data_IF_668374411190
#
_entry.id   IF_668374411190
#
_cell.length_a   1.000
_cell.length_b   1.000
_cell.length_c   1.000
_cell.angle_alpha   90.00
_cell.angle_beta   90.00
_cell.angle_gamma   90.00
#
_symmetry.space_group_name_H-M   'P 1'
#
loop_
_entity.id
_entity.type
_entity.pdbx_description
1 polymer ?
#
# COMPACT_ATOMS: atom_id res chain seq x y z
N UNK A 1 18.70 34.29 -25.50
CA UNK A 1 18.43 35.37 -24.63
C UNK A 1 16.19 35.42 -24.44
N UNK A 2 16.04 34.22 -25.02
CA UNK A 2 14.40 34.14 -25.01
C UNK A 2 13.59 33.31 -23.84
N UNK A 3 14.61 32.75 -23.02
CA UNK A 3 13.11 31.96 -22.04
C UNK A 3 13.13 31.70 -20.38
N UNK A 4 13.95 33.38 -19.80
CA UNK A 4 13.55 33.84 -18.75
C UNK A 4 12.19 33.52 -18.07
N UNK A 5 11.44 34.14 -18.75
CA UNK A 5 10.00 33.68 -18.07
C UNK A 5 9.43 32.39 -18.21
N UNK A 6 9.98 31.38 -18.93
CA UNK A 6 9.61 30.22 -18.85
C UNK A 6 10.04 29.33 -17.64
N UNK A 7 11.35 29.51 -16.88
CA UNK A 7 11.85 29.19 -15.50
C UNK A 7 10.73 29.67 -14.34
N UNK A 8 9.93 30.64 -14.36
CA UNK A 8 9.56 30.99 -13.32
C UNK A 8 7.61 30.04 -13.19
N UNK A 9 7.71 29.97 -14.52
CA UNK A 9 6.31 29.10 -14.79
C UNK A 9 5.96 27.70 -14.33
N UNK A 10 7.67 27.28 -14.63
CA UNK A 10 7.88 26.02 -14.41
C UNK A 10 8.32 25.59 -12.78
N UNK A 11 8.59 26.45 -12.43
CA UNK A 11 8.99 26.74 -10.23
C UNK A 11 7.65 26.98 -10.11
N UNK A 12 6.61 27.36 -10.51
CA UNK A 12 5.19 27.31 -9.76
C UNK A 12 4.84 25.63 -10.37
N UNK A 13 4.72 25.19 -11.10
CA UNK A 13 4.25 23.84 -11.84
C UNK A 13 5.00 22.91 -10.74
N UNK A 14 6.34 23.16 -10.54
CA UNK A 14 7.00 22.22 -9.82
C UNK A 14 6.24 22.17 -7.58
N UNK A 15 5.95 23.49 -7.67
CA UNK A 15 4.87 23.27 -6.24
C UNK A 15 3.36 23.28 -6.43
N UNK A 16 3.11 23.89 -7.31
CA UNK A 16 1.40 23.97 -7.42
C UNK A 16 1.06 22.89 -7.72
N UNK A 17 1.76 22.29 -8.77
CA UNK A 17 1.40 20.63 -8.87
C UNK A 17 1.03 19.71 -7.86
N UNK A 18 2.08 18.99 -6.82
CA UNK A 18 2.18 18.56 -5.97
C UNK A 18 1.11 19.12 -4.74
N UNK A 19 0.93 20.32 -4.62
CA UNK A 19 0.40 20.69 -3.21
C UNK A 19 -1.41 20.78 -3.73
N UNK A 20 -1.41 20.77 -5.15
CA UNK A 20 -2.91 20.02 -5.77
C UNK A 20 -2.90 18.82 -5.43
N UNK A 21 -2.16 18.11 -5.62
CA UNK A 21 -2.01 16.51 -5.70
C UNK A 21 -2.35 16.49 -4.09
N UNK A 22 -2.01 16.67 -3.29
CA UNK A 22 -1.95 16.31 -2.06
C UNK A 22 -3.37 17.12 -1.25
N UNK A 23 -3.51 18.50 -1.77
CA UNK A 23 -4.88 18.58 -1.12
C UNK A 23 -6.39 17.97 -1.65
N UNK A 24 -6.37 17.32 -2.87
CA UNK A 24 -7.30 16.48 -3.41
C UNK A 24 -7.16 15.13 -3.13
N UNK A 25 -6.14 14.22 -2.87
CA UNK A 25 -5.24 12.95 -2.32
C UNK A 25 -4.58 12.71 -0.98
N UNK A 26 -5.01 12.14 -0.45
CA UNK A 26 -4.39 11.82 1.25
C UNK A 26 -3.97 10.33 1.19
N UNK A 27 -2.44 11.23 1.19
CA UNK A 27 -1.36 10.15 1.43
C UNK A 27 -2.12 8.45 2.19
N UNK A 28 -1.66 7.63 1.18
CA UNK A 28 -2.41 6.15 1.86
C UNK A 28 -1.32 5.97 2.97
N UNK A 29 -1.65 5.79 4.10
CA UNK A 29 -0.81 5.09 4.88
C UNK A 29 -0.82 3.81 5.13
N UNK A 30 0.83 2.95 5.50
CA UNK A 30 1.04 1.48 4.88
C UNK A 30 0.33 0.47 6.59
N UNK A 31 0.78 -0.29 6.78
CA UNK A 31 -0.08 -1.19 7.68
C UNK A 31 0.61 -1.20 8.83
N UNK A 32 2.25 -0.89 8.70
CA UNK A 32 2.71 -0.77 9.87
C UNK A 32 2.35 0.67 10.91
N UNK A 33 1.79 1.64 9.60
CA UNK A 33 1.33 3.06 10.12
C UNK A 33 0.14 3.22 10.83
N UNK A 34 -0.70 2.37 10.03
CA UNK A 34 -1.93 2.33 10.33
C UNK A 34 -2.55 1.47 11.43
N UNK A 35 -2.34 0.28 11.59
CA UNK A 35 -2.33 -0.87 12.41
C UNK A 35 -3.32 -2.19 11.50
N UNK A 36 -3.10 -3.17 11.69
CA UNK A 36 -3.81 -4.12 10.86
C UNK A 36 -2.40 -5.51 11.06
N UNK A 37 -3.24 -6.28 9.49
CA UNK A 37 -2.59 -7.90 9.26
C UNK A 37 -2.06 -8.16 8.08
N UNK A 38 -1.29 -8.25 8.24
CA UNK A 38 -0.80 -8.74 6.53
C UNK A 38 -0.26 -10.57 6.69
N UNK A 39 -1.38 -11.24 5.60
CA UNK A 39 -0.87 -12.47 5.56
C UNK A 39 -0.84 -12.50 3.90
N UNK A 40 0.37 -14.17 3.94
CA UNK A 40 0.66 -14.33 3.18
C UNK A 40 0.41 -16.00 2.77
N UNK A 41 -0.79 -16.03 1.86
CA UNK A 41 -1.33 -17.25 1.45
C UNK A 41 -0.19 -17.65 0.61
N UNK A 42 -0.46 -19.64 0.57
CA UNK A 42 0.53 -19.89 -0.19
C UNK A 42 -0.81 -21.26 -1.31
N UNK A 43 -0.67 -20.58 -2.54
CA UNK A 43 -1.92 -22.18 -3.27
C UNK A 43 -1.04 -23.34 -3.17
N UNK A 44 -1.63 -24.49 -2.61
CA UNK A 44 -1.00 -26.01 -3.08
C UNK A 44 -1.23 -26.47 -4.35
N UNK A 45 -0.39 -27.87 -4.72
CA UNK A 45 -0.83 -28.27 -6.19
C UNK A 45 -0.24 -28.10 -7.14
N UNK A 46 -0.71 -28.52 -8.47
CA UNK A 46 -0.42 -28.16 -9.41
C UNK A 46 -1.07 -26.73 -10.08
N UNK A 47 -0.94 -25.54 -10.00
CA UNK A 47 -1.42 -23.98 -10.24
C UNK A 47 -1.41 -23.48 -11.64
N UNK A 48 -2.87 -23.50 -12.07
CA UNK A 48 -2.53 -22.90 -13.53
C UNK A 48 -2.89 -21.60 -13.87
N UNK A 49 -2.38 -21.10 -14.99
CA UNK A 49 -2.17 -19.51 -15.15
C UNK A 49 -3.23 -18.74 -14.42
N UNK A 50 -4.52 -19.30 -14.45
CA UNK A 50 -5.95 -18.46 -13.99
C UNK A 50 -5.74 -18.35 -12.51
N UNK A 51 -5.29 -19.04 -11.97
CA UNK A 51 -5.79 -20.09 -10.94
C UNK A 51 -5.36 -18.97 -9.57
N UNK A 52 -4.33 -18.30 -9.65
CA UNK A 52 -4.33 -16.95 -9.17
C UNK A 52 -5.15 -15.75 -8.83
N UNK A 53 -5.69 -15.63 -10.31
CA UNK A 53 -6.41 -14.77 -10.34
C UNK A 53 -7.99 -14.74 -9.93
N UNK A 54 -8.25 -16.22 -10.07
CA UNK A 54 -9.36 -16.42 -9.61
C UNK A 54 -9.36 -16.45 -7.97
N UNK A 55 -8.58 -16.99 -6.90
CA UNK A 55 -7.74 -16.85 -5.72
C UNK A 55 -8.27 -15.25 -5.27
N UNK A 56 -7.41 -14.44 -5.88
CA UNK A 56 -7.18 -13.14 -5.31
C UNK A 56 -8.57 -12.60 -5.25
N UNK A 57 -9.56 -13.07 -6.86
CA UNK A 57 -10.87 -11.81 -6.72
C UNK A 57 -11.96 -12.60 -5.62
N UNK A 58 -11.93 -14.26 -5.00
CA UNK A 58 -12.37 -13.91 -3.84
C UNK A 58 -12.29 -14.19 -2.81
N UNK A 59 -10.88 -13.49 -2.54
CA UNK A 59 -10.44 -13.31 -1.31
C UNK A 59 -10.88 -11.81 -1.06
N UNK A 60 -10.59 -11.26 -2.61
CA UNK A 60 -10.91 -9.63 -2.43
C UNK A 60 -12.68 -9.53 -1.94
N UNK A 61 -13.45 -10.62 -2.21
CA UNK A 61 -14.73 -10.40 -2.18
C UNK A 61 -14.97 -10.90 -0.53
N UNK A 62 -14.46 -11.96 0.05
CA UNK A 62 -14.84 -12.62 1.32
C UNK A 62 -13.90 -11.28 2.39
N UNK A 63 -13.01 -9.87 1.50
CA UNK A 63 -12.93 -8.88 2.51
C UNK A 63 -13.16 -7.98 2.37
N UNK A 64 -14.03 -8.13 1.56
CA UNK A 64 -15.31 -6.98 1.48
C UNK A 64 -16.31 -6.54 2.44
N UNK A 65 -16.47 -8.18 2.34
CA UNK A 65 -17.84 -8.71 2.94
C UNK A 65 -17.51 -8.99 4.64
N UNK A 66 -16.27 -8.66 5.23
CA UNK A 66 -15.86 -8.49 6.69
C UNK A 66 -15.62 -6.85 6.92
N UNK A 67 -15.89 -6.17 5.97
CA UNK A 67 -16.08 -4.65 5.69
C UNK A 67 -14.88 -3.89 6.36
N UNK A 68 -13.75 -4.27 5.77
CA UNK A 68 -12.09 -3.60 5.66
C UNK A 68 -12.47 -3.02 4.16
N UNK A 69 -11.73 -1.54 4.96
CA UNK A 69 -11.71 -0.21 4.16
C UNK A 69 -10.47 -0.80 3.59
N UNK A 70 -10.63 -0.47 2.32
CA UNK A 70 -9.33 -0.93 1.19
C UNK A 70 -8.40 -2.22 1.49
N UNK A 71 -8.39 -3.21 1.42
CA UNK A 71 -7.45 -4.18 1.88
C UNK A 71 -6.63 -4.07 0.42
N UNK A 72 -5.21 -4.58 0.92
CA UNK A 72 -4.13 -4.44 -0.48
C UNK A 72 -4.22 -6.13 -0.38
N UNK A 73 -4.26 -6.42 -2.05
CA UNK A 73 -4.25 -7.95 -2.42
C UNK A 73 -3.40 -7.77 -3.89
N UNK A 74 -2.44 -8.77 -3.31
CA UNK A 74 -1.29 -8.49 -4.66
C UNK A 74 -0.58 -9.75 -4.53
N UNK A 75 -0.35 -10.28 -5.73
CA UNK A 75 0.03 -11.42 -5.85
C UNK A 75 1.81 -11.37 -5.85
N UNK A 76 2.50 -12.57 -5.31
CA UNK A 76 4.11 -12.36 -5.15
C UNK A 76 4.53 -13.90 -6.01
N UNK A 77 4.92 -13.74 -6.77
CA UNK A 77 5.34 -15.12 -7.71
C UNK A 77 4.86 -15.55 -8.29
N UNK A 78 4.30 -16.84 -8.03
CA UNK A 78 3.35 -18.03 -9.16
C UNK A 78 2.42 -18.40 -8.29
N UNK A 79 2.51 -18.65 -6.62
CA UNK A 79 1.90 -19.34 -6.23
C UNK A 79 1.61 -18.26 -4.51
N UNK A 80 1.87 -17.17 -4.44
CA UNK A 80 1.94 -16.69 -3.47
C UNK A 80 0.69 -15.46 -3.23
N UNK A 81 -0.35 -15.03 -2.62
CA UNK A 81 -0.84 -14.07 -2.03
C UNK A 81 -0.96 -13.06 -1.02
N UNK A 82 -0.63 -12.23 -1.33
CA UNK A 82 -0.30 -11.50 -0.19
C UNK A 82 -1.66 -10.54 0.50
N UNK A 83 -1.81 -10.49 1.52
CA UNK A 83 -3.07 -9.55 1.87
C UNK A 83 -3.21 -9.25 3.43
N UNK A 84 -3.72 -7.83 2.75
CA UNK A 84 -2.89 -6.92 3.65
C UNK A 84 -4.23 -6.14 4.33
N UNK A 85 -4.82 -6.20 5.88
CA UNK A 85 -5.77 -5.59 5.79
C UNK A 85 -6.08 -4.84 7.38
N UNK A 86 -5.98 -3.86 7.06
CA UNK A 86 -5.98 -2.51 8.01
C UNK A 86 -7.28 -2.23 8.43
N UNK A 87 -7.05 -1.89 9.63
CA UNK A 87 -8.08 -1.47 10.96
C UNK A 87 -9.28 -2.61 11.62
N UNK A 88 -8.80 -3.77 11.29
CA UNK A 88 -10.11 -5.17 11.56
C UNK A 88 -9.73 -4.81 12.97
N UNK A 89 -10.68 -4.68 13.71
CA UNK A 89 -10.85 -5.54 15.26
C UNK A 89 -10.42 -6.53 15.45
N UNK A 90 -10.63 -7.55 14.50
CA UNK A 90 -10.18 -9.07 15.00
C UNK A 90 -9.81 -9.94 13.75
N UNK A 91 -8.27 -10.00 14.11
CA UNK A 91 -6.82 -10.09 12.79
C UNK A 91 -7.38 -11.98 12.41
N UNK A 92 -7.28 -12.00 13.92
CA UNK A 92 -7.83 -13.50 13.45
C UNK A 92 -8.54 -14.25 13.15
N UNK A 93 -10.12 -13.77 13.27
CA UNK A 93 -11.05 -14.67 12.64
C UNK A 93 -11.24 -13.78 11.03
N UNK A 94 -10.07 -12.80 11.02
CA UNK A 94 -10.23 -12.15 9.21
C UNK A 94 -9.29 -13.63 8.26
N UNK A 95 -8.41 -13.92 9.00
CA UNK A 95 -7.37 -14.44 9.01
C UNK A 95 -7.70 -15.96 8.66
N UNK A 96 -8.39 -16.37 9.38
CA UNK A 96 -9.69 -17.68 9.22
C UNK A 96 -10.80 -17.96 8.59
N UNK A 97 -11.30 -16.62 8.16
CA UNK A 97 -12.38 -16.92 6.90
C UNK A 97 -11.64 -16.47 5.49
N UNK A 98 -10.25 -15.93 5.44
CA UNK A 98 -9.66 -16.16 4.25
C UNK A 98 -8.93 -17.19 3.84
N UNK A 99 -8.02 -17.51 4.98
CA UNK A 99 -7.80 -19.19 4.47
C UNK A 99 -8.80 -20.64 4.43
N UNK A 100 -10.31 -20.26 4.44
CA UNK A 100 -11.02 -21.46 4.66
C UNK A 100 -11.16 -21.53 3.13
N UNK A 101 -10.89 -23.04 2.69
CA UNK A 101 -11.45 -23.48 1.21
C UNK A 101 -12.75 -23.06 1.21
N UNK A 102 -13.63 -23.30 1.74
CA UNK A 102 -15.25 -22.92 1.84
C UNK A 102 -15.68 -24.01 0.80
N UNK A 103 -15.40 -25.23 0.79
CA UNK A 103 -15.75 -26.39 -0.08
C UNK A 103 -16.79 -27.00 0.30
N UNK A 104 -18.41 -26.23 -0.29
CA UNK A 104 -19.40 -27.09 0.01
C UNK A 104 -19.33 -27.89 -0.76
N UNK A 105 -20.39 -29.13 -0.02
CA UNK A 105 -20.58 -30.28 -0.45
C UNK A 105 -22.10 -30.74 0.22
N UNK A 106 -22.92 -31.39 -0.56
CA UNK A 106 -24.01 -32.19 -0.13
C UNK A 106 -23.74 -33.65 -0.39
N UNK A 107 -24.05 -34.21 0.90
CA UNK A 107 -23.58 -35.93 0.67
C UNK A 107 -24.85 -36.56 1.18
N UNK A 108 -25.73 -38.05 1.24
CA UNK A 108 -26.49 -38.36 1.99
C UNK A 108 -25.49 -38.75 3.00
N UNK A 109 -26.00 -38.81 4.39
CA UNK A 109 -25.76 -39.54 5.64
C UNK A 109 -26.21 -40.40 5.61
N UNK A 110 -25.66 -41.86 5.69
CA UNK A 110 -26.22 -43.56 6.22
C UNK A 110 -26.25 -43.68 7.65
N UNK A 111 -27.13 -44.40 8.12
CA UNK A 111 -27.60 -44.93 9.50
C UNK A 111 -26.18 -45.17 10.05
N UNK A 112 -25.15 -45.68 9.22
CA UNK A 112 -23.77 -45.83 10.25
C UNK A 112 -23.27 -45.19 10.49
N UNK A 113 -23.37 -43.62 10.28
CA UNK A 113 -23.13 -42.36 10.58
C UNK A 113 -21.69 -42.30 8.83
N UNK A 114 -21.72 -43.11 8.09
CA UNK A 114 -20.70 -42.35 7.46
C UNK A 114 -21.84 -41.72 6.34
N UNK A 115 -20.90 -40.88 5.13
CA UNK A 115 -21.27 -39.98 4.47
C UNK A 115 -21.21 -41.01 2.87
N UNK A 116 -22.21 -40.61 2.16
CA UNK A 116 -22.19 -41.23 0.62
C UNK A 116 -21.51 -40.31 -0.03
N UNK A 117 -21.69 -40.29 -1.99
CA UNK A 117 -20.64 -39.67 -2.33
C UNK A 117 -21.33 -38.34 -2.89
N UNK A 118 -20.27 -37.32 -2.85
CA UNK A 118 -20.96 -36.01 -3.37
C UNK A 118 -21.83 -35.83 -4.50
N UNK A 119 -22.84 -35.26 -3.84
CA UNK A 119 -24.13 -35.20 -4.94
C UNK A 119 -24.12 -33.77 -5.70
N UNK A 120 -23.70 -32.55 -4.44
CA UNK A 120 -23.96 -31.35 -5.47
C UNK A 120 -23.15 -30.56 -4.65
N UNK A 121 -22.35 -29.65 -5.43
CA UNK A 121 -21.07 -28.94 -4.73
C UNK A 121 -21.57 -27.30 -5.00
N UNK A 122 -20.98 -26.63 -3.88
CA UNK A 122 -21.15 -25.00 -3.80
C UNK A 122 -20.95 -24.43 -5.34
N UNK A 123 -21.01 -24.70 -6.26
CA UNK A 123 -20.79 -24.16 -7.57
C UNK A 123 -21.88 -24.44 -8.22
N UNK A 124 -23.02 -24.84 -7.12
CA UNK A 124 -24.65 -24.79 -7.67
C UNK A 124 -25.01 -23.54 -7.18
N UNK A 125 -24.50 -22.72 -6.03
CA UNK A 125 -25.13 -22.27 -5.22
C UNK A 125 -25.14 -20.78 -5.74
N UNK A 126 -26.22 -20.09 -6.09
CA UNK A 126 -26.70 -18.49 -6.53
C UNK A 126 -26.06 -17.95 -5.20
N UNK A 127 -27.23 -17.96 -4.61
CA UNK A 127 -26.81 -16.74 -3.14
C UNK A 127 -26.95 -17.73 -1.82
N UNK A 128 -26.19 -17.12 -0.78
CA UNK A 128 -27.00 -17.25 0.64
C UNK A 128 -27.40 -16.34 1.65
N UNK A 129 -27.75 -16.79 2.39
CA UNK A 129 -28.14 -15.26 3.48
C UNK A 129 -28.46 -15.60 5.06
N UNK A 130 -28.49 -14.23 6.23
CA UNK A 130 -29.12 -14.88 7.14
C UNK A 130 -30.45 -15.08 7.00
N UNK A 131 -30.59 -16.04 7.93
CA UNK A 131 -32.34 -16.34 7.89
C UNK A 131 -32.55 -16.71 9.32
N UNK A 132 -33.83 -16.78 9.98
CA UNK A 132 -34.56 -17.74 11.01
C UNK A 132 -34.84 -18.83 11.03
N UNK A 133 -34.96 -19.48 11.74
CA UNK A 133 -35.52 -21.24 11.51
C UNK A 133 -36.94 -20.80 12.16
N UNK A 134 -37.47 -22.11 12.12
CA UNK A 134 -39.40 -21.91 12.49
C UNK A 134 -38.77 -21.64 14.04
N UNK A 135 -37.92 -21.97 14.60
CA UNK A 135 -37.85 -21.75 16.06
C UNK A 135 -37.50 -20.36 16.36
N UNK A 136 -37.34 -19.36 15.51
CA UNK A 136 -36.92 -17.91 15.67
C UNK A 136 -34.78 -17.79 15.92
N UNK A 137 -33.97 -19.16 15.48
CA UNK A 137 -32.92 -19.13 15.34
C UNK A 137 -32.09 -18.57 14.02
N UNK A 138 -30.91 -18.36 14.13
CA UNK A 138 -30.03 -17.83 13.85
C UNK A 138 -29.95 -19.11 12.38
N UNK A 139 -30.10 -19.08 10.82
CA UNK A 139 -30.09 -19.81 10.05
C UNK A 139 -29.26 -19.62 8.83
N UNK A 140 -28.80 -19.90 8.33
CA UNK A 140 -28.47 -19.49 6.85
C UNK A 140 -29.25 -20.31 6.05
N UNK A 141 -29.74 -19.16 4.83
CA UNK A 141 -30.72 -19.68 3.85
C UNK A 141 -29.57 -19.50 2.61
N UNK A 142 -30.21 -20.56 1.77
CA UNK A 142 -29.38 -20.39 0.52
C UNK A 142 -30.44 -20.96 -0.80
N UNK A 143 -30.05 -20.16 -2.09
CA UNK A 143 -30.75 -20.75 -3.28
C UNK A 143 -29.41 -21.12 -4.40
N UNK A 144 -30.12 -22.37 -4.89
CA UNK A 144 -29.43 -22.87 -6.03
C UNK A 144 -29.25 -22.04 -7.63
N UNK A 145 -28.63 -22.41 -8.36
CA UNK A 145 -28.95 -21.70 -9.79
C UNK A 145 -29.83 -22.75 -10.23
N UNK A 146 -30.60 -22.68 -11.64
CA UNK A 146 -31.29 -23.42 -12.08
C UNK A 146 -31.00 -25.02 -12.59
N UNK A 147 -29.86 -25.04 -12.97
CA UNK A 147 -29.28 -26.49 -12.66
C UNK A 147 -29.27 -26.95 -11.67
N UNK A 148 -28.15 -26.57 -10.93
CA UNK A 148 -28.51 -26.66 -9.43
C UNK A 148 -29.83 -27.39 -8.93
N UNK A 149 -30.76 -26.21 -8.85
CA UNK A 149 -32.56 -26.38 -8.41
C UNK A 149 -33.09 -28.11 -9.22
N UNK A 150 -32.76 -28.31 -10.48
CA UNK A 150 -33.01 -29.90 -11.16
C UNK A 150 -32.38 -30.69 -10.26
N UNK A 151 -30.97 -30.54 -10.18
CA UNK A 151 -30.20 -31.35 -9.75
C UNK A 151 -31.01 -31.90 -7.88
N UNK A 152 -30.97 -30.64 -7.44
CA UNK A 152 -31.07 -31.14 -5.71
C UNK A 152 -32.82 -31.38 -5.91
N UNK A 153 -33.65 -31.51 -6.40
CA UNK A 153 -35.05 -31.82 -7.11
C UNK A 153 -35.26 -33.12 -7.00
N UNK A 154 -34.01 -33.98 -7.92
CA UNK A 154 -33.66 -35.22 -8.09
C UNK A 154 -33.06 -36.10 -7.25
N UNK A 155 -32.61 -35.20 -6.50
CA UNK A 155 -31.76 -35.77 -5.30
C UNK A 155 -32.45 -36.20 -3.88
N UNK A 156 -33.19 -34.36 -3.56
CA UNK A 156 -33.97 -34.68 -2.13
C UNK A 156 -35.64 -36.07 -2.76
N UNK A 157 -36.27 -36.27 -4.05
CA UNK A 157 -36.98 -37.06 -4.67
C UNK A 157 -36.63 -38.54 -4.41
N UNK A 158 -35.44 -38.69 -4.61
CA UNK A 158 -34.75 -40.22 -4.48
C UNK A 158 -34.06 -40.80 -3.17
N UNK A 159 -34.07 -39.43 -2.11
CA UNK A 159 -33.52 -39.81 -1.13
C UNK A 159 -34.86 -39.27 0.26
N UNK A 160 -35.70 -39.43 0.10
CA UNK A 160 -37.12 -39.39 1.07
C UNK A 160 -36.78 -40.02 2.00
N UNK A 161 -36.56 -39.65 3.52
CA UNK A 161 -36.20 -40.72 4.98
C UNK A 161 -35.51 -40.19 5.40
N UNK A 162 -34.17 -40.01 3.94
CA UNK A 162 -33.11 -40.29 4.38
C UNK A 162 -32.13 -38.64 5.12
N UNK A 163 -30.71 -38.39 5.66
CA UNK A 163 -31.00 -37.45 6.30
C UNK A 163 -30.09 -36.93 4.99
N UNK A 164 -29.82 -36.06 4.67
CA UNK A 164 -29.23 -34.86 3.58
C UNK A 164 -27.74 -33.55 4.38
N UNK A 165 -26.47 -34.52 4.40
CA UNK A 165 -25.82 -33.84 4.86
C UNK A 165 -24.96 -32.31 4.31
N UNK A 166 -25.15 -31.33 4.98
CA UNK A 166 -24.71 -30.09 4.12
C UNK A 166 -22.85 -29.83 4.93
N UNK A 167 -22.01 -30.35 4.19
CA UNK A 167 -20.80 -30.56 4.48
C UNK A 167 -19.90 -29.39 4.18
N UNK A 168 -18.90 -28.87 4.88
CA UNK A 168 -18.12 -27.67 4.46
C UNK A 168 -16.33 -27.91 5.24
N UNK A 169 -15.90 -28.23 3.89
CA UNK A 169 -14.46 -28.56 4.11
C UNK A 169 -14.53 -29.70 4.81
N UNK A 170 -14.94 -30.88 4.68
CA UNK A 170 -15.68 -31.93 5.21
C UNK A 170 -16.30 -32.20 6.13
N UNK A 171 -16.07 -30.91 7.40
CA UNK A 171 -17.10 -30.69 8.42
C UNK A 171 -18.83 -30.50 8.11
N UNK A 172 -19.37 -31.51 9.02
CA UNK A 172 -20.69 -31.47 8.96
C UNK A 172 -21.24 -30.01 9.55
N UNK A 173 -21.90 -29.30 8.74
CA UNK A 173 -22.60 -27.91 9.38
C UNK A 173 -24.47 -28.44 9.80
N UNK A 174 -24.81 -29.34 8.86
CA UNK A 174 -26.18 -30.26 9.29
C UNK A 174 -26.80 -31.41 8.59
N UNK A 175 -27.33 -31.89 9.04
CA UNK A 175 -27.76 -33.22 8.34
C UNK A 175 -29.43 -33.32 8.49
N UNK A 176 -30.47 -32.23 8.16
CA UNK A 176 -31.59 -32.61 7.87
C UNK A 176 -31.61 -33.86 7.15
N UNK A 177 -33.20 -34.33 7.69
CA UNK A 177 -34.24 -34.96 7.44
C UNK A 177 -34.91 -34.58 5.96
N UNK A 178 -34.82 -35.42 4.56
CA UNK A 178 -35.13 -34.99 3.31
C UNK A 178 -36.93 -35.81 4.20
N UNK A 179 -38.13 -34.68 3.89
CA UNK A 179 -39.16 -34.93 4.12
C UNK A 179 -40.00 -34.99 3.32
N UNK A 180 -39.87 -34.14 1.58
CA UNK A 180 -40.36 -34.23 0.44
C UNK A 180 -39.67 -33.70 -0.37
N UNK A 181 -39.91 -33.96 -1.69
CA UNK A 181 -38.95 -33.12 -3.03
C UNK A 181 -39.22 -31.87 -2.80
N UNK A 182 -38.52 -31.03 -2.51
CA UNK A 182 -37.99 -29.77 -3.01
C UNK A 182 -37.57 -28.83 -4.55
N UNK A 183 -38.47 -28.64 -4.79
CA UNK A 183 -38.65 -28.53 -6.70
C UNK A 183 -38.02 -26.32 -6.47
N UNK A 184 -38.39 -25.91 -5.80
CA UNK A 184 -37.44 -24.61 -5.12
C UNK A 184 -36.15 -24.38 -5.76
N UNK A 185 -35.55 -25.41 -5.49
CA UNK A 185 -33.86 -25.15 -5.21
C UNK A 185 -33.21 -24.23 -4.12
N UNK A 186 -34.11 -24.03 -3.41
CA UNK A 186 -33.96 -23.55 -1.71
C UNK A 186 -34.01 -24.43 -0.76
N UNK A 187 -32.84 -23.86 -0.04
CA UNK A 187 -33.22 -24.59 1.38
C UNK A 187 -32.78 -23.95 2.73
N UNK A 188 -32.20 -24.16 4.02
CA UNK A 188 -32.00 -23.78 5.35
C UNK A 188 -30.72 -24.44 6.13
N UNK A 189 -29.72 -24.38 6.02
CA UNK A 189 -28.87 -24.80 7.24
C UNK A 189 -29.25 -24.21 8.42
N UNK A 190 -29.59 -25.00 9.00
CA UNK A 190 -30.00 -25.23 10.73
C UNK A 190 -28.84 -25.37 11.34
N UNK A 191 -28.59 -25.11 12.71
CA UNK A 191 -27.42 -25.13 13.25
C UNK A 191 -27.64 -24.30 14.48
N UNK A 192 -26.84 -24.75 15.61
CA UNK A 192 -27.13 -23.67 17.29
C UNK A 192 -25.83 -22.40 16.50
N UNK A 193 -26.59 -21.74 15.69
CA UNK A 193 -25.37 -20.93 15.19
C UNK A 193 -25.66 -19.29 16.10
N UNK A 194 -24.42 -18.69 16.47
CA UNK A 194 -24.83 -17.13 16.68
C UNK A 194 -24.99 -16.12 15.79
N UNK A 195 -25.70 -15.24 15.45
CA UNK A 195 -26.26 -14.40 14.72
C UNK A 195 -24.93 -14.14 14.01
N UNK A 196 -24.00 -14.00 14.41
CA UNK A 196 -22.15 -13.48 13.68
C UNK A 196 -21.70 -14.64 13.11
N UNK A 197 -22.24 -16.09 13.61
CA UNK A 197 -21.57 -17.42 13.13
C UNK A 197 -22.25 -17.29 11.53
N UNK A 198 -23.71 -16.99 11.62
CA UNK A 198 -24.88 -17.38 10.25
C UNK A 198 -24.27 -16.20 9.72
N UNK A 199 -23.89 -14.70 9.94
CA UNK A 199 -23.75 -13.88 9.12
C UNK A 199 -22.19 -14.43 8.19
N UNK A 200 -21.45 -14.86 9.27
CA UNK A 200 -19.98 -14.93 8.58
C UNK A 200 -20.10 -16.65 7.54
N UNK A 201 -21.00 -17.57 7.71
CA UNK A 201 -21.35 -18.62 6.89
C UNK A 201 -21.22 -18.28 5.65
N UNK A 202 -22.84 -17.52 5.67
CA UNK A 202 -23.77 -16.80 4.84
C UNK A 202 -22.61 -16.01 3.68
N UNK A 203 -21.58 -15.27 4.29
CA UNK A 203 -20.59 -14.45 3.39
C UNK A 203 -19.88 -14.73 2.73
N UNK A 204 -18.99 -16.32 4.15
CA UNK A 204 -18.30 -17.76 3.09
C UNK A 204 -19.15 -18.27 1.71
N UNK A 205 -19.86 -18.29 2.00
CA UNK A 205 -20.96 -19.43 0.58
C UNK A 205 -20.90 -18.65 -0.29
N UNK A 206 -21.57 -16.67 -0.08
CA UNK A 206 -21.95 -16.25 -1.34
C UNK A 206 -20.21 -15.72 -1.73
N UNK A 207 -19.42 -15.78 -1.27
CA UNK A 207 -17.43 -15.48 -1.97
C UNK A 207 -17.30 -17.10 -2.96
N UNK A 208 -17.92 -17.83 -2.67
CA UNK A 208 -17.65 -19.32 -3.26
C UNK A 208 -16.56 -20.06 -2.74
N UNK A 209 -16.05 -21.38 -3.01
CA UNK A 209 -14.86 -21.83 -2.22
C UNK A 209 -13.79 -21.22 -3.70
N UNK A 210 -12.62 -21.80 -2.99
CA UNK A 210 -11.31 -21.63 -3.64
C UNK A 210 -11.03 -22.71 -4.13
N UNK A 211 -10.45 -22.04 -5.50
CA UNK A 211 -10.14 -23.33 -6.77
C UNK A 211 -8.92 -24.37 -6.34
N UNK A 212 -8.44 -23.28 -5.33
CA UNK A 212 -7.39 -24.46 -4.73
C UNK A 212 -6.95 -24.32 -3.30
N UNK A 213 -6.24 -25.26 -2.62
CA UNK A 213 -6.46 -25.35 -0.82
C UNK A 213 -5.04 -24.44 -1.12
N UNK A 214 -5.31 -23.38 0.05
CA UNK A 214 -4.73 -22.54 0.45
C UNK A 214 -4.10 -22.58 2.23
N UNK A 215 -2.63 -22.57 1.77
CA UNK A 215 -1.72 -22.56 3.31
C UNK A 215 -1.27 -20.99 3.99
N UNK A 216 -1.38 -20.77 5.32
CA UNK A 216 -0.74 -19.44 5.30
C UNK A 216 0.53 -19.58 5.77
N UNK A 217 1.14 -19.13 5.22
CA UNK A 217 2.71 -19.29 5.36
C UNK A 217 3.46 -18.16 6.29
N UNK A 218 3.03 -17.31 6.22
CA UNK A 218 3.39 -15.87 7.37
C UNK A 218 2.45 -14.77 7.58
N UNK A 219 2.18 -15.00 8.95
CA UNK A 219 0.88 -14.06 9.54
C UNK A 219 1.82 -13.09 10.26
N UNK A 220 1.56 -11.59 10.11
CA UNK A 220 2.02 -10.30 10.88
C UNK A 220 0.76 -9.46 11.41
N UNK A 221 0.87 -9.77 12.50
CA UNK A 221 -0.04 -8.63 12.81
C UNK A 221 0.66 -7.37 13.68
N UNK A 222 -0.02 -6.34 13.01
CA UNK A 222 0.78 -4.95 13.88
C UNK A 222 -0.55 -4.23 14.50
N UNK A 223 -0.39 -3.79 15.58
CA UNK A 223 -1.78 -3.05 16.74
C UNK A 223 -1.80 -2.00 16.34
N UNK A 224 -2.50 -1.44 16.01
CA UNK A 224 -2.82 0.08 15.86
C UNK A 224 -2.49 1.30 17.01
N UNK A 225 -1.94 0.80 18.16
CA UNK A 225 -1.71 1.99 18.79
C UNK A 225 -0.24 2.14 18.50
N UNK A 226 0.69 0.86 18.10
CA UNK A 226 2.15 0.94 17.61
C UNK A 226 2.08 1.81 16.61
N UNK A 227 1.63 1.75 15.41
CA UNK A 227 1.13 2.66 14.60
C UNK A 227 1.60 3.98 14.69
N UNK A 228 0.27 4.68 15.46
CA UNK A 228 0.07 6.16 15.76
C UNK A 228 1.22 6.45 16.66
N UNK A 229 1.85 5.69 17.87
CA UNK A 229 3.37 6.12 18.41
C UNK A 229 4.29 6.52 17.97
N UNK A 230 4.24 5.65 16.60
CA UNK A 230 5.18 5.35 15.32
C UNK A 230 5.42 7.05 14.84
N UNK A 231 4.31 7.33 14.25
CA UNK A 231 3.71 8.42 13.40
C UNK A 231 4.42 9.63 14.30
N UNK A 232 3.78 9.73 15.64
CA UNK A 232 4.30 10.57 16.42
C UNK A 232 5.98 10.62 16.86
N UNK A 233 6.54 9.76 16.87
CA UNK A 233 7.82 9.95 17.46
C UNK A 233 8.51 9.84 15.92
N UNK A 234 8.41 9.86 15.00
CA UNK A 234 9.55 9.89 13.97
C UNK A 234 8.75 11.31 13.20
N UNK A 235 7.76 11.90 13.13
CA UNK A 235 7.10 12.94 13.12
C UNK A 235 8.10 14.02 14.08
N UNK A 236 8.12 14.05 14.96
CA UNK A 236 8.90 14.99 16.21
C UNK A 236 10.44 14.53 15.97
N UNK A 237 10.98 13.94 15.51
CA UNK A 237 12.27 13.32 15.03
C UNK A 237 12.89 14.27 13.73
N UNK A 238 11.75 14.17 12.82
CA UNK A 238 12.01 14.93 11.44
C UNK A 238 11.86 16.31 11.51
N UNK A 239 10.81 16.97 12.14
CA UNK A 239 11.36 18.17 12.95
C UNK A 239 12.56 18.64 13.52
N UNK A 240 12.81 18.00 14.83
CA UNK A 240 14.59 18.43 15.17
C UNK A 240 15.27 18.30 14.07
N UNK A 241 15.34 16.97 13.20
CA UNK A 241 16.23 17.22 12.06
C UNK A 241 16.09 18.20 11.19
N UNK A 242 15.34 18.54 10.43
CA UNK A 242 14.93 19.90 9.75
C UNK A 242 15.35 20.80 10.29
N UNK A 243 14.87 21.03 11.65
CA UNK A 243 15.37 22.17 12.40
C UNK A 243 17.24 22.15 12.49
N UNK A 244 17.70 21.05 12.92
CA UNK A 244 19.08 21.20 13.15
C UNK A 244 19.93 21.99 11.38
N UNK A 245 19.36 20.66 10.46
CA UNK A 245 19.88 21.04 8.94
C UNK A 245 20.21 22.43 9.07
N UNK A 246 18.62 23.13 9.35
CA UNK A 246 18.36 24.57 8.86
C UNK A 246 18.98 25.65 9.19
N UNK A 247 19.49 25.36 10.70
CA UNK A 247 20.61 26.23 11.07
C UNK A 247 21.83 25.98 10.82
N UNK A 248 22.39 24.51 10.42
CA UNK A 248 23.79 24.15 10.08
C UNK A 248 23.72 24.97 8.48
N UNK A 249 22.61 24.78 8.01
CA UNK A 249 22.42 25.38 6.08
C UNK A 249 23.13 27.02 6.87
N UNK A 250 21.92 28.09 6.92
CA UNK A 250 21.67 29.11 7.42
C UNK A 250 23.44 29.63 8.27
N UNK A 251 23.86 28.71 9.01
CA UNK A 251 25.36 29.41 9.95
C UNK A 251 26.50 29.24 8.77
N UNK A 252 26.41 27.95 8.02
CA UNK A 252 27.79 27.97 7.03
C UNK A 252 27.43 28.87 6.03
N UNK A 253 26.76 28.63 5.22
CA UNK A 253 26.34 29.09 4.00
C UNK A 253 24.88 30.22 4.06
N UNK A 254 25.01 30.82 4.90
CA UNK A 254 24.05 32.35 5.11
C UNK A 254 22.98 32.21 4.05
N UNK A 255 23.05 33.13 3.03
CA UNK A 255 21.82 33.23 2.38
C UNK A 255 21.70 32.54 1.32
N UNK A 256 22.96 31.74 0.39
CA UNK A 256 22.22 30.55 0.02
C UNK A 256 21.52 29.25 0.88
N UNK A 257 22.12 29.24 2.25
CA UNK A 257 21.79 28.86 3.21
C UNK A 257 20.33 28.61 3.28
N UNK A 258 19.64 29.93 3.67
CA UNK A 258 18.48 29.88 3.45
C UNK A 258 17.57 29.25 2.00
N UNK A 259 18.23 29.97 1.08
CA UNK A 259 17.78 29.32 -0.53
C UNK A 259 17.56 27.54 -0.27
N UNK A 260 18.81 26.96 0.24
CA UNK A 260 18.51 25.46 0.43
C UNK A 260 17.47 24.92 1.44
N UNK A 261 17.58 26.12 2.06
CA UNK A 261 15.99 25.70 3.24
C UNK A 261 14.57 25.70 2.94
N UNK A 262 14.73 26.79 1.96
CA UNK A 262 13.36 26.84 0.75
C UNK A 262 13.08 25.85 -0.08
N UNK A 263 14.37 25.59 -1.06
CA UNK A 263 14.33 24.33 -1.83
C UNK A 263 14.21 22.50 -1.19
N UNK A 264 14.19 22.57 0.20
CA UNK A 264 14.66 21.28 0.67
C UNK A 264 12.97 21.45 1.16
N UNK A 265 12.12 22.49 1.86
CA UNK A 265 10.37 22.63 2.18
C UNK A 265 9.90 22.04 0.70
N UNK A 266 10.39 22.55 -0.05
CA UNK A 266 9.58 22.41 -1.62
C UNK A 266 9.92 20.99 -1.93
N UNK A 267 11.08 20.32 -1.38
CA UNK A 267 11.24 18.61 -1.68
C UNK A 267 10.34 18.15 -1.40
N UNK A 268 10.20 18.31 -0.04
CA UNK A 268 9.65 17.53 1.20
C UNK A 268 7.83 17.56 0.23
N UNK A 269 7.65 18.59 0.11
CA UNK A 269 5.80 18.77 -0.90
C UNK A 269 5.93 18.08 -2.01
N UNK A 270 7.10 18.08 -2.84
CA UNK A 270 7.11 17.39 -3.84
C UNK A 270 7.33 16.02 -3.79
N UNK A 271 8.06 15.44 -3.04
CA UNK A 271 8.25 13.79 -2.76
C UNK A 271 6.57 13.38 -2.50
N UNK A 272 6.08 14.09 -1.19
CA UNK A 272 4.84 14.02 -0.65
C UNK A 272 3.67 13.39 -1.38
N UNK A 273 3.44 14.85 -2.47
CA UNK A 273 2.55 14.54 -3.83
C UNK A 273 3.00 13.85 -4.60
N UNK A 274 4.30 13.48 -4.86
CA UNK A 274 4.73 12.11 -6.20
C UNK A 274 4.06 11.47 -5.75
N UNK A 275 4.45 10.62 -3.84
CA UNK A 275 3.63 9.84 -3.14
C UNK A 275 1.77 9.58 -3.59
N UNK A 276 1.66 10.17 -2.82
CA UNK A 276 -0.08 10.44 -3.51
C UNK A 276 -0.61 10.52 -4.66
N UNK A 277 0.28 11.44 -5.68
CA UNK A 277 0.21 10.67 -7.22
C UNK A 277 -0.11 9.73 -7.66
N UNK A 278 1.08 8.81 -7.54
CA UNK A 278 0.61 7.34 -7.23
C UNK A 278 0.06 6.32 -7.04
N UNK A 279 0.00 6.90 -5.91
CA UNK A 279 -1.31 5.83 -4.56
C UNK A 279 -0.40 5.30 -4.01
N UNK A 280 0.73 5.26 -4.24
CA UNK A 280 2.16 4.65 -3.14
C UNK A 280 1.46 4.94 -1.32
N UNK A 281 1.81 4.10 -0.68
CA UNK A 281 1.34 3.34 0.66
C UNK A 281 2.67 4.18 1.34
N UNK A 282 2.75 5.08 2.47
CA UNK A 282 3.60 5.45 3.40
C UNK A 282 3.95 4.83 4.02
N UNK A 283 5.13 3.83 4.15
CA UNK A 283 5.53 3.49 5.43
C UNK A 283 6.26 3.31 6.37
N UNK A 284 6.58 2.86 7.83
CA UNK A 284 7.78 3.57 8.42
C UNK A 284 9.35 3.17 7.49
N UNK A 285 9.65 2.13 6.63
CA UNK A 285 11.13 2.36 6.58
C UNK A 285 10.43 3.52 5.04
N UNK A 286 9.78 3.70 4.93
CA UNK A 286 9.20 4.68 3.84
C UNK A 286 9.31 6.13 4.40
N UNK A 287 9.11 6.07 5.64
CA UNK A 287 9.49 7.54 6.40
C UNK A 287 11.09 7.83 6.57
N UNK A 288 11.90 6.76 6.50
CA UNK A 288 13.09 6.33 6.60
C UNK A 288 14.24 7.02 5.41
N UNK A 289 13.62 6.60 4.55
CA UNK A 289 13.73 6.73 3.30
C UNK A 289 13.48 8.13 2.65
N UNK A 290 12.33 8.71 3.34
CA UNK A 290 12.05 10.21 3.29
C UNK A 290 12.96 11.01 3.68
N UNK A 291 13.19 10.89 4.95
CA UNK A 291 14.37 11.29 5.90
C UNK A 291 16.12 11.68 5.21
N UNK A 292 16.20 10.15 4.98
CA UNK A 292 17.38 9.96 4.12
C UNK A 292 18.04 10.95 2.63
N UNK A 293 16.14 10.78 1.78
CA UNK A 293 16.22 11.74 0.79
C UNK A 293 16.12 13.39 0.94
N UNK A 294 15.84 13.65 2.77
CA UNK A 294 16.34 14.94 2.90
C UNK A 294 17.45 15.27 3.02
N UNK A 295 18.33 14.74 3.80
CA UNK A 295 19.35 14.58 4.24
C UNK A 295 20.79 14.61 2.58
N UNK A 296 20.03 14.19 1.61
CA UNK A 296 20.49 13.82 0.31
C UNK A 296 20.41 15.19 -0.86
N UNK A 297 19.63 15.65 -0.20
CA UNK A 297 18.79 17.27 -1.03
C UNK A 297 19.64 18.12 -0.41
N UNK A 298 20.00 18.53 0.94
CA UNK A 298 20.49 18.94 1.37
C UNK A 298 22.53 19.00 0.87
N UNK A 299 23.41 17.95 0.77
CA UNK A 299 23.78 17.11 0.39
C UNK A 299 24.70 18.17 -1.16
N UNK A 300 23.49 17.86 -1.80
CA UNK A 300 23.43 18.38 -2.97
C UNK A 300 23.70 20.16 -3.35
N UNK A 301 22.78 20.92 -2.44
CA UNK A 301 23.22 21.88 -2.38
C UNK A 301 24.47 22.83 -1.68
N UNK A 302 25.51 21.65 -0.42
CA UNK A 302 26.65 21.69 -0.57
C UNK A 302 27.19 21.85 -1.29
N UNK A 303 27.41 20.69 -2.10
CA UNK A 303 28.62 20.51 -3.66
C UNK A 303 28.26 21.30 -4.86
N UNK A 304 27.16 22.35 -4.80
CA UNK A 304 26.96 23.09 -5.34
C UNK A 304 26.85 24.51 -5.00
N UNK A 305 27.49 24.96 -3.63
CA UNK A 305 27.60 26.36 -3.40
C UNK A 305 29.11 26.03 -3.00
N UNK A 306 29.86 25.17 -2.56
CA UNK A 306 31.18 25.14 -2.71
C UNK A 306 31.78 25.32 -4.08
N UNK A 307 31.11 24.50 -5.15
CA UNK A 307 31.35 25.24 -6.26
C UNK A 307 31.43 26.66 -6.79
N UNK A 308 30.17 26.80 -6.36
CA UNK A 308 30.17 28.89 -6.68
C UNK A 308 30.82 29.61 -5.81
N UNK A 309 31.32 28.92 -4.70
CA UNK A 309 32.68 29.85 -3.50
C UNK A 309 33.92 29.80 -4.74
N UNK A 310 34.65 29.11 -5.35
CA UNK A 310 35.51 28.13 -5.88
C UNK A 310 35.09 29.08 -7.41
N UNK A 311 34.68 29.34 -8.10
CA UNK A 311 34.44 30.27 -9.27
C UNK A 311 34.55 31.46 -8.75
N UNK A 312 33.56 31.89 -7.44
CA UNK A 312 33.89 33.43 -7.19
C UNK A 312 34.99 33.82 -6.99
N UNK A 313 36.00 32.64 -6.09
CA UNK A 313 37.43 32.93 -5.95
C UNK A 313 39.02 32.96 -7.02
N UNK A 314 38.38 32.19 -8.59
CA UNK A 314 38.34 32.79 -9.49
C UNK A 314 38.26 34.04 -10.16
N UNK A 315 37.75 34.80 -9.02
CA UNK A 315 37.19 36.02 -10.00
C UNK A 315 36.04 36.30 -10.80
N UNK A 316 35.31 35.43 -11.08
CA UNK A 316 33.99 35.54 -11.68
C UNK A 316 32.85 36.89 -11.13
N UNK A 317 32.43 37.12 -12.21
CA UNK A 317 30.72 38.24 -11.60
C UNK A 317 29.99 36.60 -10.88
N UNK A 318 29.44 37.93 -10.24
CA UNK A 318 28.47 36.88 -9.14
C UNK A 318 27.51 36.45 -10.10
N UNK A 319 26.68 36.64 -10.96
CA UNK A 319 25.74 36.08 -11.79
C UNK A 319 26.63 35.03 -12.21
N UNK A 320 27.71 34.82 -12.91
CA UNK A 320 28.27 34.01 -14.19
C UNK A 320 28.77 32.73 -13.02
N UNK A 321 29.42 33.07 -11.82
CA UNK A 321 29.81 31.83 -10.75
C UNK A 321 28.78 31.35 -10.25
N UNK A 322 27.95 32.46 -9.87
CA UNK A 322 26.71 31.15 -9.76
C UNK A 322 25.62 30.23 -11.24
N UNK A 323 25.96 30.82 -12.08
CA UNK A 323 26.02 29.83 -13.01
C UNK A 323 26.43 28.83 -13.66
N UNK A 324 28.14 29.05 -13.60
CA UNK A 324 29.25 27.87 -13.57
C UNK A 324 29.37 27.28 -12.40
N UNK A 325 29.04 27.66 -11.60
CA UNK A 325 28.66 26.74 -10.13
C UNK A 325 27.36 25.64 -10.20
N UNK A 326 26.19 26.25 -10.39
CA UNK A 326 25.69 24.88 -11.22
C UNK A 326 26.05 24.26 -12.35
N UNK A 327 26.19 24.56 -13.12
CA UNK A 327 26.79 23.61 -14.06
C UNK A 327 28.17 22.52 -13.90
N UNK A 328 28.81 23.20 -13.43
CA UNK A 328 29.88 22.21 -12.85
C UNK A 328 29.79 21.71 -11.51
N UNK A 329 28.62 21.55 -10.60
CA UNK A 329 28.08 20.83 -10.33
C UNK A 329 27.40 19.51 -10.41
N UNK A 330 26.95 19.81 -11.62
CA UNK A 330 25.42 18.99 -12.12
C UNK A 330 25.94 17.71 -12.40
N UNK A 331 27.25 16.88 -12.81
CA UNK A 331 27.66 15.80 -13.08
C UNK A 331 27.67 14.78 -11.74
N UNK A 332 28.46 15.67 -10.98
CA UNK A 332 28.58 15.28 -9.69
C UNK A 332 27.22 14.73 -8.78
N UNK A 333 26.32 15.72 -8.89
CA UNK A 333 25.10 15.50 -7.98
C UNK A 333 24.12 14.42 -9.37
N UNK A 334 24.09 14.03 -10.69
CA UNK A 334 23.53 12.90 -11.49
C UNK A 334 23.88 11.68 -10.95
N UNK A 335 25.31 12.00 -10.78
CA UNK A 335 26.65 10.32 -10.52
C UNK A 335 26.09 9.94 -8.98
N UNK A 336 25.73 11.04 -8.26
CA UNK A 336 25.54 10.49 -7.03
C UNK A 336 24.21 10.20 -6.47
N UNK A 337 23.24 10.68 -7.22
CA UNK A 337 21.83 10.41 -7.60
C UNK A 337 21.76 8.77 -8.35
N UNK A 338 22.28 9.37 -9.46
CA UNK A 338 21.97 7.68 -10.40
C UNK A 338 22.17 6.39 -9.57
N UNK A 339 23.86 6.45 -8.87
CA UNK A 339 23.91 5.16 -7.88
C UNK A 339 23.14 4.96 -6.99
N UNK A 340 22.21 6.14 -6.26
CA UNK A 340 21.48 5.88 -5.72
C UNK A 340 20.15 5.16 -5.97
N UNK A 341 19.77 5.75 -7.08
CA UNK A 341 18.46 5.26 -8.19
C UNK A 341 18.69 3.28 -8.33
N UNK A 342 20.39 3.39 -8.27
CA UNK A 342 20.20 1.23 -9.04
C UNK A 342 20.12 0.90 -7.76
N UNK A 343 20.80 1.09 -5.96
CA UNK A 343 20.22 0.75 -5.69
C UNK A 343 19.00 0.57 -4.81
N UNK A 344 18.16 2.11 -5.12
CA UNK A 344 16.37 1.95 -4.58
C UNK A 344 15.42 0.86 -6.06
N UNK A 345 16.31 0.69 -7.06
CA UNK A 345 15.59 -0.30 -8.31
C UNK A 345 16.29 -2.15 -7.84
N UNK A 346 17.47 -1.90 -7.13
CA UNK A 346 17.49 -3.41 -6.49
C UNK A 346 16.46 -3.66 -5.50
N UNK A 347 16.25 -2.97 -4.47
CA UNK A 347 15.85 -2.87 -3.31
C UNK A 347 13.95 -3.22 -4.13
N UNK A 348 13.31 -2.74 -4.93
CA UNK A 348 12.43 -2.42 -5.20
C UNK A 348 12.02 -3.61 -6.11
N UNK A 349 12.82 -4.46 -6.84
CA UNK A 349 12.49 -5.59 -7.50
C UNK A 349 13.00 -6.91 -6.70
N UNK A 350 14.21 -6.81 -6.03
CA UNK A 350 14.27 -7.81 -5.01
C UNK A 350 13.95 -7.99 -3.45
N UNK A 351 13.22 -6.52 -2.84
CA UNK A 351 12.34 -6.37 -1.55
C UNK A 351 11.14 -6.98 -1.99
N UNK A 352 10.48 -7.18 -0.18
CA UNK A 352 9.44 -7.71 -0.16
C UNK A 352 9.10 -6.89 0.74
N UNK A 353 7.32 -6.23 0.84
CA UNK A 353 6.52 -5.50 1.92
C UNK A 353 7.14 -3.91 2.16
N UNK A 354 7.72 -3.96 3.29
CA UNK A 354 8.36 -2.84 3.44
C UNK A 354 9.51 -2.07 3.31
N UNK A 355 10.51 -3.10 2.68
CA UNK A 355 11.87 -2.78 1.62
C UNK A 355 11.16 -2.26 0.72
N UNK A 356 9.67 -3.05 0.11
CA UNK A 356 9.74 -2.17 -1.00
C UNK A 356 9.34 -0.55 -1.38
N UNK A 357 8.53 -0.55 0.07
CA UNK A 357 7.90 1.06 0.52
C UNK A 357 9.16 2.01 0.38
N UNK A 358 10.44 1.39 1.24
CA UNK A 358 11.52 2.31 1.47
C UNK A 358 12.04 2.78 0.04
N UNK A 359 11.94 1.70 -1.06
CA UNK A 359 12.84 1.80 -2.30
C UNK A 359 11.57 3.00 -3.16
N UNK A 360 10.48 2.70 -2.90
CA UNK A 360 9.68 3.64 -3.80
C UNK A 360 9.89 4.78 -3.44
N UNK A 361 9.98 5.42 -2.42
CA UNK A 361 10.20 6.47 -1.60
C UNK A 361 11.79 7.15 -1.69
N UNK A 362 12.83 6.28 -1.57
CA UNK A 362 13.95 6.71 -1.84
C UNK A 362 14.18 7.23 -3.13
N UNK A 363 13.79 6.16 -4.47
CA UNK A 363 13.71 6.71 -5.64
C UNK A 363 12.66 7.76 -6.09
N UNK A 364 11.91 8.08 -5.64
CA UNK A 364 10.68 9.30 -5.55
C UNK A 364 11.43 10.61 -4.83
N UNK A 365 12.18 10.57 -4.00
CA UNK A 365 13.25 11.78 -3.18
C UNK A 365 14.23 11.81 -3.99
N UNK A 366 15.06 10.66 -4.58
CA UNK A 366 16.47 11.23 -5.62
C UNK A 366 15.87 12.02 -6.30
N UNK A 367 14.69 11.68 -7.21
CA UNK A 367 14.45 12.56 -8.43
C UNK A 367 13.94 13.83 -7.88
N UNK A 368 12.62 13.86 -7.18
CA UNK A 368 12.82 15.52 -6.56
C UNK A 368 13.91 16.27 -6.21
N UNK A 369 14.95 15.27 -5.42
CA UNK A 369 16.37 16.11 -5.32
C UNK A 369 17.15 16.36 -6.33
N UNK A 370 17.07 16.04 -7.39
CA UNK A 370 17.72 16.16 -8.60
C UNK A 370 16.85 17.53 -9.67
N UNK A 371 15.79 17.41 -9.50
CA UNK A 371 14.96 19.05 -9.68
C UNK A 371 14.95 19.37 -8.52
N UNK A 372 14.95 19.95 -7.03
CA UNK A 372 15.04 20.75 -6.43
C UNK A 372 16.20 21.27 -6.09
N UNK A 373 17.51 20.46 -6.57
CA UNK A 373 18.87 21.12 -5.96
C UNK A 373 19.39 21.87 -7.08
N UNK A 374 19.14 20.90 -8.62
CA UNK A 374 19.45 21.28 -9.32
C UNK A 374 19.01 22.70 -10.01
N UNK A 375 17.30 22.82 -10.55
CA UNK A 375 16.61 23.68 -11.24
C UNK A 375 16.00 24.66 -10.05
N UNK A 376 15.27 24.13 -9.05
CA UNK A 376 14.83 25.14 -7.73
C UNK A 376 15.09 25.90 -7.39
N UNK A 377 16.27 25.22 -6.50
CA UNK A 377 17.45 26.16 -6.57
C UNK A 377 18.29 26.92 -6.79
N UNK A 378 18.30 26.64 -7.93
CA UNK A 378 19.46 27.75 -8.50
C UNK A 378 18.28 29.09 -9.45
N UNK A 379 16.85 28.72 -9.90
CA UNK A 379 16.04 29.56 -10.27
C UNK A 379 15.72 30.45 -9.27
N UNK A 380 15.46 29.80 -7.59
CA UNK A 380 15.25 30.83 -6.34
C UNK A 380 16.33 31.56 -5.93
N UNK A 381 18.04 31.21 -6.06
CA UNK A 381 19.11 31.97 -5.80
C UNK A 381 18.97 33.29 -6.76
N UNK A 382 18.93 33.04 -7.95
CA UNK A 382 18.94 34.15 -8.79
C UNK A 382 17.55 34.79 -8.88
N UNK A 383 16.69 34.50 -8.41
CA UNK A 383 15.81 35.52 -8.35
C UNK A 383 15.84 36.35 -6.90
N UNK A 384 16.62 35.73 -5.60
CA UNK A 384 16.88 36.20 -4.93
C UNK A 384 18.06 36.86 -4.48
N UNK A 385 18.97 37.01 -5.45
CA UNK A 385 19.92 37.72 -5.99
C UNK A 385 19.57 39.15 -6.47
N UNK A 386 18.46 39.18 -7.30
CA UNK A 386 17.92 39.66 -8.08
C UNK A 386 17.24 40.76 -7.21
N UNK A 387 16.25 40.25 -6.62
CA UNK A 387 15.00 41.17 -5.29
C UNK A 387 16.00 41.60 -4.74
N UNK A 388 16.93 41.08 -3.95
CA UNK A 388 17.56 41.73 -2.52
C UNK A 388 18.80 42.48 -3.33
N UNK A 389 19.14 42.73 -4.48
CA UNK A 389 20.51 43.85 -5.03
C UNK A 389 21.74 43.17 -4.77
N UNK A 390 21.48 41.75 -3.73
CA UNK A 390 22.48 41.48 -3.40
C UNK A 390 24.02 41.62 -3.89
N UNK A 391 24.98 41.78 -2.92
CA UNK A 391 26.95 41.75 -3.42
C UNK A 391 27.31 40.52 -3.10
N UNK A 392 28.66 40.34 -4.18
CA UNK A 392 29.28 39.63 -3.57
C UNK A 392 29.67 39.22 -2.32
N UNK A 393 30.48 40.24 -1.41
CA UNK A 393 30.47 40.63 -0.30
C UNK A 393 29.50 39.45 0.87
N UNK A 394 28.30 40.05 0.15
CA UNK A 394 27.09 39.58 1.12
C UNK A 394 26.42 38.21 0.82
N UNK A 395 26.90 37.60 0.19
CA UNK A 395 26.46 35.96 -0.71
C UNK A 395 26.81 35.40 0.45
N UNK A 396 28.05 35.42 0.76
CA UNK A 396 28.77 34.29 2.12
C UNK A 396 29.35 34.66 3.17
N UNK A 397 29.82 34.23 4.06
CA UNK A 397 30.28 35.04 5.22
C UNK A 397 32.05 35.57 4.49
N UNK A 398 32.28 36.79 5.04
CA UNK A 398 33.78 37.65 4.48
C UNK A 398 34.75 37.10 4.48
N UNK A 399 35.00 35.63 5.57
CA UNK A 399 36.13 34.74 5.18
C UNK A 399 35.90 33.69 4.15
N UNK A 400 34.92 33.21 3.83
CA UNK A 400 34.63 31.86 3.06
C UNK A 400 35.27 32.33 1.66
N UNK A 401 35.82 33.66 1.05
CA UNK A 401 35.69 33.92 -0.02
C UNK A 401 37.40 34.57 -0.05
N UNK A 402 38.23 34.52 1.07
CA UNK A 402 39.25 35.08 1.60
C UNK A 402 40.24 34.44 2.36
N UNK A 403 40.71 32.90 1.81
CA UNK A 403 41.68 32.10 2.68
C UNK A 403 43.21 32.35 1.86
N UNK A 404 43.59 33.39 1.46
CA UNK A 404 45.52 33.17 1.64
C UNK A 404 46.03 31.87 1.28
#
# INVERSE_FOLDING_TARGET
MQNKKSHYVWLLLVIFVPALILYFNKVKLGLDLRGGTSVVLQAQGKIEADTMSKVRNIIERRVNSIGVAEPVIQLSGNDKLIVELAGIKDPQKAIELIGTTAKLEFRIKNKDGSYGPVLLEGSALKSAGVSRDQVGMPSVSFELNSQGANTFAKITRENIGKQLAIMLDNKEQSAPTINSEINGGSGIITGRFSMEEANNLANLLKSGALPVEIKIVENRTVGATLGVDSIRQTGIAGLIALGVISVFMIAIYKIPGIVADIALLINGVLVLGLLSGIGAALTLPGIAGFILTLGMAVDSNVITYERIKEELRLGESLYDAVERGYENAFPAIIDGNITTLLVAAVLFFLGTGPIKGFAVTLSLGVVATVITGVFVSKVILKLFIKTFNIKREQLFWKGALNED
#
